data_IF_794448175366
#
_entry.id   IF_794448175366
#
_cell.length_a   1.000
_cell.length_b   1.000
_cell.length_c   1.000
_cell.angle_alpha   90.00
_cell.angle_beta   90.00
_cell.angle_gamma   90.00
#
_symmetry.space_group_name_H-M   'P 1'
#
loop_
_entity.id
_entity.type
_entity.pdbx_description
1 polymer ?
#
# COMPACT_ATOMS: atom_id res chain seq x y z
N UNK A 1 -18.52 13.58 -20.37
CA UNK A 1 -17.84 14.68 -19.99
C UNK A 1 -16.91 14.27 -18.77
N UNK A 2 -16.18 13.01 -19.55
CA UNK A 2 -15.70 11.93 -18.88
C UNK A 2 -14.00 11.79 -19.31
N UNK A 3 -13.53 12.25 -20.19
CA UNK A 3 -12.74 12.67 -20.72
C UNK A 3 -11.63 13.55 -19.90
N UNK A 4 -11.75 14.30 -19.18
CA UNK A 4 -10.74 15.56 -18.74
C UNK A 4 -9.97 14.92 -17.50
N UNK A 5 -10.61 13.71 -16.99
CA UNK A 5 -10.46 13.27 -15.97
C UNK A 5 -9.56 11.94 -15.65
N UNK A 6 -9.59 11.31 -16.30
CA UNK A 6 -8.67 10.55 -16.94
C UNK A 6 -6.82 10.64 -17.27
N UNK A 7 -5.87 11.14 -16.14
CA UNK A 7 -5.00 11.16 -16.24
C UNK A 7 -4.01 10.04 -16.57
N UNK A 8 -3.70 9.22 -17.72
CA UNK A 8 -3.20 8.13 -17.50
C UNK A 8 -1.74 8.48 -16.88
N UNK A 9 -1.44 6.96 -16.48
CA UNK A 9 0.09 7.23 -15.75
C UNK A 9 1.45 7.02 -17.42
N UNK A 10 2.28 8.05 -16.92
CA UNK A 10 3.26 8.35 -17.68
C UNK A 10 4.11 6.59 -17.87
N UNK A 11 5.11 6.31 -19.01
CA UNK A 11 5.49 5.24 -19.22
C UNK A 11 6.83 4.79 -18.13
N UNK A 12 7.10 5.75 -17.38
CA UNK A 12 7.67 5.01 -16.02
C UNK A 12 7.11 4.71 -15.07
N UNK A 13 5.84 5.14 -14.68
CA UNK A 13 5.17 4.93 -13.68
C UNK A 13 4.40 3.13 -13.88
N UNK A 14 3.85 3.50 -15.58
CA UNK A 14 3.35 2.14 -16.05
C UNK A 14 4.58 1.05 -15.92
N UNK A 15 5.86 1.01 -16.10
CA UNK A 15 6.65 -0.04 -16.43
C UNK A 15 6.92 -0.19 -14.75
N UNK A 16 6.83 1.11 -13.57
CA UNK A 16 6.77 0.32 -12.25
C UNK A 16 5.65 -0.43 -11.70
N UNK A 17 4.55 -0.25 -12.13
CA UNK A 17 3.32 -0.83 -11.71
C UNK A 17 3.56 -2.16 -12.52
N UNK A 18 4.10 -2.47 -13.87
CA UNK A 18 4.03 -3.77 -14.08
C UNK A 18 5.07 -4.55 -13.52
N UNK A 19 6.45 -3.75 -13.18
CA UNK A 19 7.10 -4.52 -12.19
C UNK A 19 7.02 -4.82 -10.80
N UNK A 20 6.00 -3.89 -10.43
CA UNK A 20 5.42 -4.25 -9.23
C UNK A 20 4.63 -5.46 -8.97
N UNK A 21 3.56 -5.85 -9.98
CA UNK A 21 2.84 -6.83 -10.26
C UNK A 21 3.50 -8.03 -10.61
N UNK A 22 4.46 -8.00 -11.51
CA UNK A 22 5.51 -9.25 -11.28
C UNK A 22 6.04 -9.45 -10.41
N UNK A 23 6.36 -8.98 -9.26
CA UNK A 23 6.57 -9.14 -7.90
C UNK A 23 5.99 -9.86 -6.57
N UNK A 24 4.83 -9.17 -6.97
CA UNK A 24 3.38 -10.06 -6.35
C UNK A 24 3.67 -11.07 -6.85
N UNK A 25 3.05 -11.63 -8.28
CA UNK A 25 2.99 -12.86 -8.78
C UNK A 25 3.74 -13.83 -8.27
N UNK A 26 5.27 -13.44 -8.26
CA UNK A 26 6.43 -14.41 -8.16
C UNK A 26 7.22 -14.31 -6.36
N UNK A 27 6.05 -14.07 -5.56
CA UNK A 27 6.59 -13.83 -3.91
C UNK A 27 7.39 -15.03 -3.01
N UNK A 28 6.69 -15.93 -3.96
CA UNK A 28 7.79 -16.93 -2.92
C UNK A 28 8.68 -18.30 -3.93
N UNK A 29 9.02 -17.33 -4.81
CA UNK A 29 10.14 -17.84 -5.44
C UNK A 29 11.45 -16.43 -5.48
N UNK A 30 11.06 -14.64 -4.81
CA UNK A 30 11.43 -13.90 -5.17
C UNK A 30 12.36 -14.05 -3.93
N UNK A 31 11.86 -15.07 -2.51
CA UNK A 31 11.96 -14.79 -1.39
C UNK A 31 11.95 -12.96 -0.72
N UNK A 32 11.40 -12.47 -1.46
CA UNK A 32 11.01 -10.82 -0.77
C UNK A 32 10.46 -11.25 0.64
N UNK A 33 10.20 -10.42 1.29
CA UNK A 33 9.97 -10.07 2.49
C UNK A 33 8.70 -9.06 1.71
N UNK A 34 7.02 -9.23 2.10
CA UNK A 34 6.29 -8.33 1.93
C UNK A 34 5.93 -7.69 3.14
N UNK A 35 5.77 -6.47 3.60
CA UNK A 35 4.77 -5.75 4.50
C UNK A 35 3.85 -4.78 4.04
N UNK A 36 2.29 -5.40 3.82
CA UNK A 36 1.62 -4.83 4.34
C UNK A 36 1.16 -3.85 5.20
N UNK A 37 1.00 -2.23 4.63
CA UNK A 37 1.29 -1.67 5.79
C UNK A 37 -0.50 -0.80 5.55
N UNK A 38 -1.09 -1.41 6.91
CA UNK A 38 -2.55 -0.94 6.89
C UNK A 38 -3.13 0.54 7.00
N UNK A 39 -3.47 1.31 6.18
CA UNK A 39 -3.87 2.60 6.90
C UNK A 39 -5.36 3.09 7.13
N UNK A 40 -5.67 3.88 8.10
CA UNK A 40 -6.83 3.83 8.60
C UNK A 40 -7.58 4.91 8.05
N UNK A 41 -7.06 5.74 6.69
CA UNK A 41 -8.15 6.42 5.93
C UNK A 41 -7.69 6.10 4.37
N UNK A 42 -8.07 6.77 3.68
CA UNK A 42 -7.78 6.69 1.95
C UNK A 42 -7.21 7.61 2.20
N UNK A 43 -7.54 8.92 2.54
CA UNK A 43 -7.50 10.07 2.59
C UNK A 43 -5.92 11.10 2.80
N UNK A 44 -4.65 10.06 3.10
CA UNK A 44 -2.96 9.90 3.31
C UNK A 44 -2.85 9.28 2.58
N UNK A 45 -2.86 8.49 1.57
CA UNK A 45 -2.27 7.54 1.18
C UNK A 45 -0.86 7.79 0.66
N UNK A 46 -1.19 9.12 -0.16
CA UNK A 46 0.23 9.61 -0.85
C UNK A 46 1.55 9.96 0.02
N UNK A 47 0.92 10.45 1.84
CA UNK A 47 1.82 11.02 2.73
C UNK A 47 2.24 9.84 3.79
N UNK A 48 1.76 8.64 3.44
CA UNK A 48 2.29 7.62 4.15
C UNK A 48 2.96 6.89 2.99
N UNK A 49 2.92 6.32 1.90
CA UNK A 49 4.15 5.85 0.82
C UNK A 49 5.03 7.21 0.92
N UNK A 50 5.25 8.63 0.93
CA UNK A 50 5.94 9.39 0.93
C UNK A 50 7.04 9.49 2.33
N UNK A 51 6.37 8.87 3.40
CA UNK A 51 6.78 8.46 4.62
C UNK A 51 7.50 6.73 4.45
N UNK A 52 7.19 6.11 4.20
CA UNK A 52 7.62 4.78 4.36
C UNK A 52 9.26 4.85 3.21
N UNK A 53 8.94 5.46 2.25
CA UNK A 53 9.60 5.04 0.72
C UNK A 53 11.11 6.32 1.69
N UNK A 54 10.64 7.57 2.48
CA UNK A 54 12.19 8.03 2.62
C UNK A 54 12.58 7.73 3.81
N UNK A 55 11.64 6.10 4.62
CA UNK A 55 12.20 5.59 5.76
C UNK A 55 13.22 4.68 5.04
N UNK A 56 12.55 4.21 3.45
CA UNK A 56 13.75 2.95 2.70
C UNK A 56 14.73 3.10 1.95
N UNK A 57 14.81 5.21 2.04
CA UNK A 57 15.85 5.43 1.08
C UNK A 57 16.44 6.13 1.59
N UNK A 58 16.38 6.28 2.89
CA UNK A 58 17.48 7.01 3.79
C UNK A 58 17.32 8.78 3.13
N UNK A 59 16.07 9.07 3.13
CA UNK A 59 15.85 10.72 2.72
C UNK A 59 15.07 11.09 3.79
N UNK A 60 15.76 11.87 4.55
CA UNK A 60 15.54 12.38 5.87
C UNK A 60 15.21 14.14 5.78
N UNK A 61 13.88 14.07 4.82
CA UNK A 61 13.98 15.33 5.44
C UNK A 61 12.88 16.25 6.15
N UNK A 62 12.53 15.27 7.23
CA UNK A 62 11.68 15.58 7.85
C UNK A 62 11.99 16.70 8.89
N UNK A 63 11.33 17.32 10.12
CA UNK A 63 12.27 18.26 11.55
C UNK A 63 12.78 16.83 12.18
N UNK A 64 13.94 17.65 12.61
CA UNK A 64 14.95 17.41 13.70
C UNK A 64 14.37 16.27 14.47
N UNK A 65 13.16 15.90 15.04
CA UNK A 65 12.83 14.75 16.21
C UNK A 65 12.63 13.72 15.16
N UNK A 66 12.16 13.75 13.99
CA UNK A 66 11.36 12.44 13.17
C UNK A 66 13.07 12.28 12.50
N UNK A 67 13.66 13.07 12.10
CA UNK A 67 15.71 12.54 11.84
C UNK A 67 16.00 11.74 12.53
N UNK A 68 16.04 12.05 13.66
CA UNK A 68 16.38 11.28 15.00
C UNK A 68 15.78 10.44 15.60
N UNK A 69 14.75 9.87 15.22
CA UNK A 69 14.10 8.73 15.48
C UNK A 69 14.43 7.71 14.08
N UNK A 70 14.65 8.37 13.01
CA UNK A 70 14.74 7.73 11.71
C UNK A 70 16.34 6.90 11.78
N UNK A 71 17.30 8.03 12.04
CA UNK A 71 18.89 7.54 12.20
C UNK A 71 18.80 6.26 13.09
N UNK A 72 17.84 6.11 14.21
CA UNK A 72 18.07 4.89 15.14
C UNK A 72 18.12 3.38 14.29
N UNK A 73 17.57 3.40 12.80
CA UNK A 73 17.17 2.08 11.94
C UNK A 73 18.55 2.27 10.70
N UNK A 74 18.85 1.02 10.91
CA UNK A 74 19.44 0.87 9.58
C UNK A 74 18.80 0.44 8.37
N UNK A 75 18.24 1.29 7.52
CA UNK A 75 17.14 0.69 6.56
C UNK A 75 18.05 -0.22 5.68
N UNK A 76 19.53 -0.44 5.79
CA UNK A 76 19.99 -2.08 4.56
C UNK A 76 19.18 -2.49 5.29
N UNK A 77 18.67 -3.25 6.26
CA UNK A 77 18.01 -4.37 6.59
C UNK A 77 16.73 -4.50 6.28
N UNK A 78 16.19 -3.32 5.50
CA UNK A 78 14.89 -3.53 4.85
C UNK A 78 15.11 -3.42 3.22
N UNK A 79 16.17 -3.17 2.43
CA UNK A 79 16.72 -3.61 0.88
C UNK A 79 15.93 -4.80 0.38
N UNK A 80 15.82 -5.58 0.65
CA UNK A 80 15.17 -7.11 0.31
C UNK A 80 13.44 -7.17 0.73
N UNK A 81 12.96 -5.98 1.23
CA UNK A 81 11.93 -5.97 1.43
C UNK A 81 10.26 -5.20 0.64
N UNK A 82 9.48 -5.65 0.40
CA UNK A 82 8.68 -4.88 -0.28
C UNK A 82 7.37 -4.11 0.82
N UNK A 83 7.65 -2.75 0.68
CA UNK A 83 6.17 -1.86 1.64
C UNK A 83 5.58 -1.52 0.40
N UNK A 84 4.16 -2.50 0.71
CA UNK A 84 3.23 -1.88 -0.22
C UNK A 84 1.73 -1.05 1.03
N UNK A 85 0.87 -0.23 -0.03
CA UNK A 85 0.11 0.35 0.69
C UNK A 85 -1.67 -0.34 0.56
N UNK A 86 -1.94 -0.96 1.78
CA UNK A 86 -2.41 -1.67 2.04
C UNK A 86 -4.09 -0.29 2.12
N UNK A 87 -5.38 -0.46 1.23
CA UNK A 87 -6.24 0.45 0.94
C UNK A 87 -7.43 -0.68 1.40
N UNK A 88 -8.05 -0.58 2.69
CA UNK A 88 -9.03 -1.19 3.01
C UNK A 88 -10.15 -0.90 2.84
N UNK A 89 -10.47 0.33 2.17
CA UNK A 89 -11.83 1.22 2.26
C UNK A 89 -11.76 2.08 0.60
N UNK A 90 -12.82 2.55 0.07
CA UNK A 90 -13.09 2.91 -1.13
C UNK A 90 -13.60 4.61 -0.74
N UNK A 91 -13.49 5.34 -1.56
CA UNK A 91 -14.16 6.99 -0.87
C UNK A 91 -15.11 6.85 -1.49
N UNK A 92 -15.89 8.04 -1.44
CA UNK A 92 -17.09 8.73 -1.87
C UNK A 92 -17.37 8.79 -3.42
N UNK A 93 -18.17 8.79 -4.15
CA UNK A 93 -17.69 9.17 -5.43
C UNK A 93 -17.47 10.91 -6.01
N UNK A 94 -17.59 11.24 -4.77
CA UNK A 94 -17.23 13.00 -4.85
C UNK A 94 -15.81 13.08 -4.70
N UNK A 95 -15.53 11.86 -4.24
CA UNK A 95 -13.56 12.19 -3.97
C UNK A 95 -12.91 10.88 -4.50
N UNK A 96 -13.30 10.19 -5.82
CA UNK A 96 -12.82 9.79 -6.76
C UNK A 96 -11.42 10.56 -7.42
N UNK A 97 -12.02 11.44 -7.52
CA UNK A 97 -10.35 12.35 -8.17
C UNK A 97 -9.02 12.58 -7.70
N UNK A 98 -9.69 13.04 -6.15
CA UNK A 98 -8.42 13.11 -5.25
C UNK A 98 -7.81 11.71 -5.01
N UNK A 99 -8.80 10.95 -4.85
CA UNK A 99 -7.72 9.59 -4.75
C UNK A 99 -7.18 8.90 -5.72
N UNK A 100 -7.72 9.38 -7.08
CA UNK A 100 -7.13 8.88 -8.06
C UNK A 100 -5.85 9.40 -8.22
N UNK A 101 -5.82 10.99 -8.00
CA UNK A 101 -4.12 11.63 -7.53
C UNK A 101 -3.60 10.97 -6.51
N UNK A 102 -4.19 10.75 -5.28
CA UNK A 102 -2.99 10.49 -4.25
C UNK A 102 -2.36 9.26 -4.86
N UNK A 103 -3.70 7.93 -5.57
CA UNK A 103 -3.23 6.74 -5.94
C UNK A 103 -2.03 7.26 -6.89
N UNK A 104 -1.23 7.87 -7.84
CA UNK A 104 -1.06 8.11 -8.74
C UNK A 104 0.17 8.25 -7.78
N UNK A 105 0.78 9.26 -6.94
CA UNK A 105 1.45 10.03 -5.90
C UNK A 105 1.97 8.60 -5.02
N UNK A 106 1.39 8.05 -4.84
CA UNK A 106 1.39 7.07 -4.15
C UNK A 106 2.19 5.58 -4.67
N UNK A 107 1.50 5.35 -5.92
CA UNK A 107 2.58 4.16 -6.64
C UNK A 107 3.46 4.46 -7.74
N UNK A 108 4.44 6.00 -7.55
CA UNK A 108 5.14 6.92 -8.13
C UNK A 108 6.33 6.17 -6.92
N UNK A 109 6.05 5.82 -5.73
CA UNK A 109 6.99 5.75 -4.85
C UNK A 109 7.05 4.43 -4.06
N UNK A 110 5.72 3.73 -3.71
CA UNK A 110 5.60 1.91 -3.54
C UNK A 110 4.32 1.47 -4.14
N UNK A 111 4.36 -0.26 -4.04
CA UNK A 111 3.20 -0.68 -4.69
C UNK A 111 1.88 -0.56 -3.88
N UNK A 112 1.02 0.14 -4.39
CA UNK A 112 -0.78 -0.13 -3.67
C UNK A 112 -1.25 -1.18 -3.72
N UNK A 113 -1.81 -1.36 -2.65
CA UNK A 113 -2.87 -2.57 -2.21
C UNK A 113 -4.38 -2.36 -2.80
N UNK A 114 -5.56 -2.23 -3.78
CA UNK A 114 -6.49 -1.43 -3.70
C UNK A 114 -7.63 -2.44 -3.30
N UNK A 115 -9.07 -2.07 -2.94
CA UNK A 115 -9.99 -3.20 -2.33
C UNK A 115 -10.89 -3.27 -3.67
N UNK A 116 -11.33 -4.62 -3.34
CA UNK A 116 -12.40 -4.67 -4.77
C UNK A 116 -13.96 -5.10 -3.99
N UNK A 117 -13.99 -4.13 -3.92
CA UNK A 117 -15.16 -3.20 -3.30
C UNK A 117 -16.45 -2.86 -4.10
N UNK A 118 -15.69 -2.04 -4.81
CA UNK A 118 -16.64 -1.38 -6.30
C UNK A 118 -15.97 -1.59 -7.24
N UNK A 119 -16.65 -2.04 -8.21
CA UNK A 119 -15.70 -2.37 -9.90
C UNK A 119 -15.84 -1.14 -10.73
N UNK A 120 -16.95 -0.37 -10.15
CA UNK A 120 -16.81 0.98 -11.02
C UNK A 120 -15.48 2.15 -10.36
N UNK A 121 -15.39 2.02 -9.53
CA UNK A 121 -14.42 2.87 -8.60
C UNK A 121 -13.29 2.44 -8.94
N UNK A 122 -12.88 1.15 -8.65
CA UNK A 122 -11.76 0.29 -9.09
C UNK A 122 -10.77 0.80 -10.41
N UNK A 123 -11.90 0.50 -11.14
CA UNK A 123 -11.48 1.23 -12.76
C UNK A 123 -11.12 2.18 -13.17
N UNK A 124 -10.78 3.22 -11.72
CA UNK A 124 -10.36 4.83 -11.95
C UNK A 124 -9.20 4.25 -11.25
N UNK A 125 -8.39 3.13 -10.75
CA UNK A 125 -7.14 3.44 -10.07
C UNK A 125 -6.88 1.94 -10.46
N UNK A 126 -7.16 0.95 -11.18
CA UNK A 126 -6.91 -0.21 -11.56
C UNK A 126 -5.46 -0.52 -12.10
N UNK A 127 -5.07 0.72 -13.07
CA UNK A 127 -4.20 1.22 -13.68
C UNK A 127 -2.71 1.29 -12.96
N UNK A 128 -2.78 1.79 -11.99
CA UNK A 128 -2.20 2.03 -10.68
C UNK A 128 -1.70 0.84 -9.82
N UNK A 129 -2.53 0.27 -9.54
CA UNK A 129 -2.42 -1.03 -8.78
C UNK A 129 -1.69 -2.02 -8.66
N UNK A 130 -0.90 -2.98 -7.80
CA UNK A 130 -0.23 -3.83 -7.91
C UNK A 130 -0.26 -5.45 -7.17
N UNK A 131 -1.31 -5.10 -6.70
CA UNK A 131 -2.50 -6.25 -5.95
C UNK A 131 -3.63 -5.79 -5.59
N UNK A 132 -4.71 -6.64 -5.67
CA UNK A 132 -5.82 -6.36 -5.24
C UNK A 132 -6.35 -6.89 -4.13
N UNK A 133 -7.27 -6.09 -2.85
CA UNK A 133 -7.47 -6.72 -1.80
C UNK A 133 -8.80 -6.91 -2.11
N UNK A 134 -9.13 -8.58 -1.53
CA UNK A 134 -10.47 -9.17 -1.35
C UNK A 134 -11.01 -9.04 -0.39
N UNK A 135 -11.74 -8.02 0.23
CA UNK A 135 -12.70 -8.32 1.90
C UNK A 135 -13.35 -9.47 2.07
N UNK A 136 -13.51 -10.12 3.23
CA UNK A 136 -13.82 -11.02 3.75
C UNK A 136 -15.53 -11.01 3.66
N UNK A 137 -16.09 -10.45 4.20
CA UNK A 137 -17.27 -10.32 3.49
C UNK A 137 -17.71 -9.68 1.88
N UNK A 138 -17.23 -11.58 0.88
CA UNK A 138 -17.59 -11.44 -0.25
C UNK A 138 -18.70 -12.04 -0.58
N UNK A 139 -20.10 -11.81 -1.62
CA UNK A 139 -20.61 -12.06 -2.58
C UNK A 139 -19.88 -13.16 -4.02
N UNK A 140 -21.03 -13.62 -4.67
CA UNK A 140 -20.61 -14.72 -6.16
C UNK A 140 -19.96 -13.53 -7.15
N UNK A 141 -20.74 -12.18 -6.96
CA UNK A 141 -20.05 -10.92 -7.85
C UNK A 141 -18.65 -11.03 -7.77
N UNK A 142 -18.48 -10.52 -6.49
CA UNK A 142 -16.79 -10.45 -5.89
C UNK A 142 -15.90 -11.23 -6.52
N UNK A 143 -16.32 -12.79 -6.32
CA UNK A 143 -15.79 -13.67 -6.76
C UNK A 143 -15.12 -13.37 -8.10
N UNK A 144 -16.69 -13.20 -8.87
CA UNK A 144 -16.37 -13.49 -10.28
C UNK A 144 -15.74 -11.91 -11.20
N UNK A 145 -15.82 -11.00 -10.10
CA UNK A 145 -14.45 -9.18 -10.12
C UNK A 145 -13.47 -10.33 -10.35
N UNK A 146 -12.65 -10.50 -8.87
CA UNK A 146 -11.59 -10.87 -8.91
C UNK A 146 -10.82 -12.20 -9.51
N UNK A 147 -11.78 -13.06 -9.86
CA UNK A 147 -11.67 -14.27 -11.13
C UNK A 147 -10.97 -13.37 -12.37
N UNK A 148 -11.47 -12.08 -12.64
CA UNK A 148 -11.09 -11.09 -13.55
C UNK A 148 -9.85 -9.95 -13.51
N UNK A 149 -9.15 -10.09 -12.20
CA UNK A 149 -8.41 -9.27 -12.37
C UNK A 149 -6.58 -9.50 -12.78
N UNK A 150 -6.22 -8.39 -13.04
CA UNK A 150 -5.04 -8.63 -13.94
C UNK A 150 -3.70 -8.17 -12.65
N UNK A 151 -4.48 -8.23 -11.62
CA UNK A 151 -3.36 -8.25 -10.65
C UNK A 151 -3.59 -9.37 -9.71
N UNK A 152 -2.24 -9.72 -8.87
CA UNK A 152 -2.70 -10.93 -7.51
C UNK A 152 -3.82 -10.56 -6.53
N UNK A 153 -4.45 -11.55 -6.07
CA UNK A 153 -5.73 -11.03 -5.21
C UNK A 153 -4.91 -11.51 -4.04
N UNK A 154 -5.19 -10.90 -2.81
CA UNK A 154 -5.03 -10.66 -1.51
C UNK A 154 -6.09 -10.96 -0.79
N UNK A 155 -6.77 -12.44 -0.39
CA UNK A 155 -7.46 -13.07 0.31
C UNK A 155 -7.75 -12.58 1.69
N UNK A 156 -8.61 -11.88 2.33
CA UNK A 156 -8.68 -11.50 3.57
C UNK A 156 -9.19 -12.84 4.30
N UNK A 157 -8.65 -13.88 5.19
CA UNK A 157 -9.50 -14.95 5.20
C UNK A 157 -9.72 -14.99 7.04
N UNK A 158 -10.92 -15.20 7.14
CA UNK A 158 -11.67 -15.35 8.78
C UNK A 158 -12.40 -16.94 8.92
N UNK A 159 -12.31 -17.40 7.85
CA UNK A 159 -12.86 -19.15 8.08
C UNK A 159 -11.74 -19.99 6.83
N UNK A 160 -10.95 -21.17 7.02
CA UNK A 160 -11.14 -21.53 6.16
C UNK A 160 -12.02 -22.94 5.55
N UNK A 161 -12.57 -22.60 6.11
CA UNK A 161 -14.11 -23.39 4.76
C UNK A 161 -14.24 -22.69 4.07
N UNK A 162 -14.54 -21.61 3.76
CA UNK A 162 -14.93 -20.17 2.53
C UNK A 162 -13.47 -20.06 2.13
N UNK A 163 -12.04 -20.11 2.80
CA UNK A 163 -11.46 -20.20 2.01
C UNK A 163 -10.94 -20.99 0.75
N UNK A 164 -11.02 -22.34 0.87
CA UNK A 164 -10.86 -23.50 -0.04
C UNK A 164 -12.03 -22.97 -1.38
N UNK A 165 -13.44 -22.97 -0.40
CA UNK A 165 -14.31 -22.45 -2.19
C UNK A 165 -14.26 -21.11 -2.63
N UNK A 166 -13.65 -20.22 -1.77
CA UNK A 166 -13.01 -19.01 -2.64
C UNK A 166 -12.39 -18.65 -2.99
N UNK A 167 -10.89 -19.54 -3.40
CA UNK A 167 -10.00 -19.75 -3.97
C UNK A 167 -10.32 -20.74 -5.99
N UNK A 168 -11.10 -22.00 -5.18
CA UNK A 168 -11.22 -22.52 -6.39
C UNK A 168 -12.03 -21.78 -7.21
N UNK A 169 -13.07 -20.81 -6.76
CA UNK A 169 -14.41 -20.34 -7.40
C UNK A 169 -13.46 -18.68 -8.05
N UNK A 170 -12.17 -18.46 -7.72
CA UNK A 170 -11.39 -17.15 -8.20
C UNK A 170 -10.35 -17.71 -9.31
N UNK A 171 -10.22 -19.19 -8.93
CA UNK A 171 -9.31 -20.04 -9.90
C UNK A 171 -9.45 -19.88 -11.22
N UNK A 172 -10.95 -20.06 -11.15
CA UNK A 172 -12.22 -20.91 -12.81
C UNK A 172 -12.29 -19.41 -13.23
N UNK A 173 -13.04 -19.64 -14.88
CA UNK A 173 -13.16 -18.68 -15.65
C UNK A 173 -15.04 -18.77 -15.21
N UNK A 174 -15.47 -16.98 -15.14
CA UNK A 174 -16.52 -16.70 -14.52
C UNK A 174 -17.22 -15.87 -15.70
N UNK A 175 -18.11 -15.75 -15.47
CA UNK A 175 -19.22 -14.49 -16.24
C UNK A 175 -19.61 -13.82 -15.21
N UNK A 176 -19.68 -12.40 -15.75
CA UNK A 176 -20.00 -11.42 -14.71
C UNK A 176 -20.66 -10.11 -15.19
N UNK A 177 -21.67 -9.53 -14.97
CA UNK A 177 -22.52 -8.38 -15.37
C UNK A 177 -21.50 -7.42 -14.73
N UNK A 178 -20.73 -6.06 -15.60
CA UNK A 178 -19.84 -5.36 -15.29
C UNK A 178 -20.33 -3.96 -16.43
N UNK A 179 -19.22 -2.81 -16.00
CA UNK A 179 -19.02 -1.63 -17.13
C UNK A 179 -18.07 -2.15 -17.89
N UNK A 180 -18.07 -0.92 -19.28
CA UNK A 180 -16.57 -0.93 -20.31
C UNK A 180 -15.92 0.37 -19.68
N UNK A 181 -15.13 0.61 -20.41
CA UNK A 181 -14.17 1.92 -20.40
C UNK A 181 -15.53 3.36 -20.61
N UNK A 182 -16.33 2.95 -21.34
CA UNK A 182 -17.28 3.81 -21.61
C UNK A 182 -18.63 4.40 -20.83
N UNK A 183 -18.43 3.11 -19.75
CA UNK A 183 -19.69 3.24 -18.45
C UNK A 183 -20.77 2.07 -19.29
N UNK A 184 -20.92 1.57 -20.38
CA UNK A 184 -21.70 0.86 -20.80
C UNK A 184 -22.00 -0.65 -20.11
N UNK A 185 -23.03 -1.14 -19.85
CA UNK A 185 -23.42 -1.97 -19.19
C UNK A 185 -22.51 -3.32 -19.97
N UNK A 186 -22.29 -4.38 -19.79
CA UNK A 186 -21.46 -5.62 -20.51
C UNK A 186 -21.29 -6.66 -19.72
N UNK A 187 -20.74 -7.88 -20.37
CA UNK A 187 -20.85 -9.34 -19.74
C UNK A 187 -19.52 -9.52 -20.09
N UNK A 188 -18.92 -9.46 -19.05
CA UNK A 188 -17.45 -10.36 -18.87
C UNK A 188 -17.15 -11.63 -18.96
N UNK A 189 -16.21 -12.18 -19.39
CA UNK A 189 -15.33 -13.65 -19.35
C UNK A 189 -14.13 -13.73 -18.95
N UNK A 190 -14.00 -13.75 -17.59
CA UNK A 190 -12.83 -14.48 -16.69
C UNK A 190 -11.66 -15.17 -17.21
N UNK A 191 -10.73 -15.20 -17.19
CA UNK A 191 -10.08 -16.68 -17.23
C UNK A 191 -9.92 -17.41 -16.16
N UNK A 192 -9.97 -16.91 -14.97
CA UNK A 192 -9.35 -17.28 -13.68
C UNK A 192 -7.95 -16.53 -13.16
N UNK A 193 -8.28 -16.67 -11.97
CA UNK A 193 -6.66 -15.95 -11.61
C UNK A 193 -6.32 -16.77 -10.61
N UNK A 194 -4.89 -17.26 -10.78
CA UNK A 194 -4.45 -18.37 -9.92
C UNK A 194 -3.54 -17.82 -9.01
N UNK A 195 -2.68 -16.00 -9.30
CA UNK A 195 -1.93 -15.56 -8.10
C UNK A 195 -2.77 -14.99 -7.23
N UNK A 196 -2.66 -15.82 -5.91
CA UNK A 196 -3.66 -15.19 -4.89
C UNK A 196 -2.54 -15.44 -3.71
N UNK A 197 -2.76 -14.42 -2.56
CA UNK A 197 -2.18 -14.26 -1.62
C UNK A 197 -3.16 -14.32 -0.23
N UNK A 198 -2.97 -14.94 1.26
CA UNK A 198 -3.21 -15.10 2.15
C UNK A 198 -3.38 -14.36 2.92
N UNK A 199 -4.38 -13.20 3.60
CA UNK A 199 -3.60 -12.70 4.14
C UNK A 199 -4.45 -12.82 5.59
N UNK A 200 -4.28 -13.74 6.63
CA UNK A 200 -4.69 -14.17 8.16
C UNK A 200 -4.40 -13.90 9.44
N UNK A 201 -5.19 -14.18 10.58
CA UNK A 201 -4.55 -13.98 11.61
C UNK A 201 -3.68 -14.99 11.97
N UNK A 202 -2.90 -15.16 13.21
CA UNK A 202 -1.44 -16.50 13.53
C UNK A 202 -2.32 -17.49 14.07
N UNK A 203 -4.06 -16.95 14.17
CA UNK A 203 -4.31 -18.51 14.75
C UNK A 203 -4.82 -19.45 13.43
N UNK A 204 -5.42 -18.78 12.36
CA UNK A 204 -5.60 -19.38 11.26
C UNK A 204 -4.97 -19.68 10.40
N UNK A 205 -3.44 -19.27 10.53
CA UNK A 205 -2.37 -19.32 9.78
C UNK A 205 -1.57 -20.59 10.32
N UNK A 206 -1.59 -20.75 11.68
CA UNK A 206 -1.45 -22.07 12.53
C UNK A 206 -1.96 -22.91 11.74
N UNK A 207 -3.05 -22.96 11.95
CA UNK A 207 -4.37 -24.11 10.97
C UNK A 207 -3.97 -24.47 9.87
N UNK A 208 -3.97 -23.35 8.90
CA UNK A 208 -3.82 -23.58 7.49
C UNK A 208 -2.39 -24.66 6.97
N UNK A 209 -1.22 -24.19 7.59
CA UNK A 209 0.23 -24.49 7.47
C UNK A 209 0.03 -26.14 8.09
N UNK A 210 -0.56 -26.28 9.38
CA UNK A 210 -0.60 -27.53 9.48
C UNK A 210 -1.54 -28.50 9.12
N UNK A 211 -2.23 -28.09 8.04
CA UNK A 211 -3.21 -28.90 7.57
C UNK A 211 -3.23 -29.74 6.63
N UNK A 212 -3.02 -31.00 6.45
CA UNK A 212 -2.87 -31.83 5.42
C UNK A 212 -2.86 -31.91 4.29
N UNK A 213 -4.37 -30.98 3.82
CA UNK A 213 -4.76 -31.20 2.75
C UNK A 213 -4.30 -29.57 2.12
N UNK A 214 -4.16 -28.58 2.74
CA UNK A 214 -3.55 -27.49 1.95
C UNK A 214 -1.92 -27.65 1.64
N UNK A 215 -1.18 -29.12 2.14
CA UNK A 215 -0.05 -29.22 1.35
C UNK A 215 0.28 -29.88 0.36
N UNK A 216 -0.97 -29.86 -0.86
CA UNK A 216 -1.10 -30.12 -2.14
C UNK A 216 -0.24 -29.01 -3.16
N UNK A 217 0.27 -29.26 -3.96
CA UNK A 217 1.06 -28.33 -4.93
C UNK A 217 0.17 -27.77 -5.67
N UNK A 218 -1.24 -27.70 -5.72
CA UNK A 218 -1.56 -27.21 -6.33
C UNK A 218 -2.18 -25.65 -5.42
N UNK A 219 -1.84 -25.94 -4.16
CA UNK A 219 -2.55 -24.91 -3.23
C UNK A 219 -1.06 -24.38 -2.01
N UNK A 220 0.06 -24.15 -3.23
CA UNK A 220 1.08 -23.19 -2.85
C UNK A 220 0.92 -21.41 -3.02
N UNK A 221 -0.15 -21.12 -2.14
CA UNK A 221 -0.42 -19.77 -1.82
C UNK A 221 0.50 -19.33 -0.80
N UNK A 222 1.29 -18.02 -1.35
CA UNK A 222 1.93 -16.90 -0.05
C UNK A 222 1.06 -16.86 0.90
N UNK A 223 1.83 -16.71 2.12
CA UNK A 223 0.80 -16.38 3.59
C UNK A 223 1.40 -15.01 3.62
N UNK A 224 0.45 -14.09 4.62
CA UNK A 224 0.67 -12.66 4.98
C UNK A 224 0.01 -13.10 6.12
N UNK A 225 0.54 -12.81 7.66
CA UNK A 225 -0.30 -12.98 8.80
C UNK A 225 -0.16 -11.75 9.15
N UNK A 226 -1.02 -11.01 9.87
CA UNK A 226 -1.42 -9.92 10.72
C UNK A 226 -0.65 -9.81 12.04
N UNK A 227 0.27 -8.43 11.86
CA UNK A 227 1.07 -8.53 13.04
C UNK A 227 0.70 -7.03 13.77
N UNK A 228 0.98 -7.47 15.58
CA UNK A 228 0.97 -5.63 16.32
C UNK A 228 1.99 -5.92 16.94
N UNK A 229 2.16 -5.33 18.35
CA UNK A 229 2.93 -5.30 19.22
C UNK A 229 2.58 -6.29 20.20
N UNK A 230 1.17 -6.74 20.04
CA UNK A 230 0.84 -7.79 21.08
C UNK A 230 1.15 -9.39 20.66
N UNK A 231 0.90 -9.48 19.63
CA UNK A 231 0.98 -10.83 18.29
C UNK A 231 2.61 -11.16 18.81
N UNK A 232 3.73 -9.85 18.18
CA UNK A 232 4.63 -10.44 18.36
C UNK A 232 5.64 -11.49 18.56
N UNK A 233 5.51 -11.61 19.37
CA UNK A 233 6.35 -13.08 20.10
C UNK A 233 5.65 -14.36 20.19
N UNK A 234 4.50 -14.03 20.16
CA UNK A 234 3.88 -15.61 19.11
C UNK A 234 3.86 -16.19 17.87
N UNK A 235 4.05 -14.77 17.53
CA UNK A 235 4.55 -14.93 15.81
C UNK A 235 6.02 -15.71 15.42
N UNK A 236 6.97 -14.91 16.46
CA UNK A 236 8.39 -15.29 16.62
C UNK A 236 8.52 -16.88 16.71
N UNK A 237 7.84 -17.61 17.79
CA UNK A 237 7.65 -18.47 18.23
C UNK A 237 6.91 -20.06 17.27
N UNK A 238 6.00 -19.09 16.14
CA UNK A 238 5.48 -19.93 15.30
C UNK A 238 6.64 -20.23 14.27
N UNK A 239 6.75 -18.70 13.42
CA UNK A 239 8.17 -19.33 12.44
C UNK A 239 9.04 -19.84 13.06
N UNK A 240 10.22 -19.74 14.09
CA UNK A 240 10.75 -20.34 14.70
C UNK A 240 10.85 -21.88 15.12
N UNK A 241 9.55 -22.58 14.90
CA UNK A 241 9.35 -23.54 15.43
C UNK A 241 9.42 -24.27 13.94
N UNK A 242 10.47 -24.04 12.72
CA UNK A 242 10.84 -24.34 11.40
C UNK A 242 10.44 -25.26 10.31
N UNK A 243 8.74 -25.44 10.73
CA UNK A 243 8.14 -26.11 9.47
C UNK A 243 7.42 -25.34 8.55
N UNK A 244 7.26 -24.24 9.14
CA UNK A 244 6.60 -22.98 8.56
C UNK A 244 6.46 -22.14 7.23
N UNK A 245 8.20 -22.29 7.39
CA UNK A 245 8.85 -20.90 6.53
C UNK A 245 8.76 -20.81 4.82
N UNK A 246 8.69 -21.80 4.25
CA UNK A 246 8.31 -22.12 3.00
C UNK A 246 6.82 -21.07 2.56
N UNK A 247 6.06 -21.09 3.20
CA UNK A 247 4.71 -20.17 2.74
C UNK A 247 4.80 -18.98 3.38
N UNK A 248 5.17 -18.49 4.46
CA UNK A 248 4.84 -17.13 5.17
C UNK A 248 5.84 -15.92 4.33
N UNK A 249 5.56 -15.19 3.52
CA UNK A 249 6.12 -14.26 2.53
C UNK A 249 5.59 -12.56 3.12
N UNK A 250 5.14 -12.35 4.16
CA UNK A 250 5.15 -11.49 4.97
C UNK A 250 4.13 -11.01 5.86
N UNK A 251 4.28 -10.09 6.61
CA UNK A 251 2.93 -9.38 7.37
C UNK A 251 2.26 -8.16 6.93
N UNK A 252 1.34 -8.74 7.50
CA UNK A 252 0.55 -7.06 7.38
C UNK A 252 0.43 -6.55 8.71
N UNK A 253 0.47 -4.84 8.64
CA UNK A 253 1.27 -3.96 9.46
C UNK A 253 0.31 -2.85 9.99
N UNK A 254 -0.50 -2.56 11.20
CA UNK A 254 -1.08 -1.52 11.04
C UNK A 254 -0.33 -0.41 11.32
N UNK A 255 -0.30 0.71 10.54
CA UNK A 255 0.32 2.42 10.85
C UNK A 255 -0.97 3.51 10.74
N UNK A 256 -1.44 3.81 12.29
CA UNK A 256 -2.04 4.89 12.44
C UNK A 256 -1.64 5.92 13.62
N UNK A 257 -1.09 6.98 12.87
CA UNK A 257 0.03 7.98 12.95
C UNK A 257 -1.30 9.20 13.42
N UNK A 258 -1.59 9.99 14.13
CA UNK A 258 -2.49 11.15 14.80
C UNK A 258 -1.94 12.15 13.69
N UNK A 259 -0.67 12.78 13.72
CA UNK A 259 -0.15 13.46 12.88
C UNK A 259 1.12 12.78 11.78
N UNK A 260 1.39 13.11 10.85
CA UNK A 260 2.02 12.69 9.90
C UNK A 260 3.41 13.94 9.41
N UNK A 261 4.18 13.58 9.41
CA UNK A 261 5.43 14.62 9.73
C UNK A 261 5.52 15.13 8.10
N UNK A 262 5.76 16.99 7.96
CA UNK A 262 5.87 17.21 6.93
C UNK A 262 7.06 17.27 6.63
N UNK A 263 7.23 17.49 5.52
CA UNK A 263 8.28 17.98 4.70
C UNK A 263 8.95 19.02 4.88
N UNK A 264 9.86 19.16 4.95
CA UNK A 264 10.15 20.91 5.18
C UNK A 264 10.31 21.16 3.70
N UNK A 265 9.76 22.46 3.18
CA UNK A 265 9.77 23.25 1.79
C UNK A 265 10.96 23.85 1.57
N UNK A 266 12.00 22.82 0.93
CA UNK A 266 13.37 22.99 0.81
C UNK A 266 13.93 21.81 0.01
N UNK A 267 13.62 20.48 0.73
CA UNK A 267 13.98 19.46 -0.13
C UNK A 267 13.52 18.43 -1.32
N UNK A 268 11.80 19.48 -1.53
CA UNK A 268 11.57 18.63 -2.81
C UNK A 268 12.13 18.66 -3.95
N UNK A 269 12.39 17.65 -4.27
CA UNK A 269 12.63 17.21 -5.50
C UNK A 269 12.06 17.79 -6.76
N UNK A 270 12.69 18.95 -7.19
CA UNK A 270 12.54 19.33 -8.56
C UNK A 270 13.42 18.63 -9.36
N UNK A 271 12.95 17.39 -10.11
CA UNK A 271 13.71 16.42 -11.03
C UNK A 271 14.30 17.37 -11.53
N UNK A 272 15.18 18.22 -11.80
CA UNK A 272 16.41 18.75 -12.95
C UNK A 272 17.45 17.67 -13.13
N UNK A 273 17.71 17.61 -13.92
CA UNK A 273 18.22 16.80 -14.91
C UNK A 273 20.20 17.84 -14.80
N UNK A 274 20.94 17.01 -14.05
CA UNK A 274 22.42 17.11 -13.89
C UNK A 274 22.77 18.70 -15.44
N UNK A 275 22.97 19.45 -14.54
CA UNK A 275 23.42 20.76 -15.83
C UNK A 275 23.93 22.20 -14.12
N UNK A 276 24.99 21.67 -13.43
CA UNK A 276 25.77 22.54 -13.16
C UNK A 276 25.40 24.17 -13.24
N UNK A 277 24.92 25.09 -12.54
CA UNK A 277 25.40 26.40 -12.68
C UNK A 277 25.33 27.44 -11.01
N UNK A 278 26.50 27.57 -10.35
CA UNK A 278 26.25 28.20 -9.44
C UNK A 278 25.43 29.46 -9.49
N UNK A 279 24.45 29.45 -8.92
CA UNK A 279 23.25 30.52 -8.71
C UNK A 279 23.45 30.97 -7.33
N UNK A 280 24.02 32.14 -6.73
CA UNK A 280 24.55 32.77 -5.14
C UNK A 280 23.03 33.42 -5.24
N UNK A 281 22.26 32.84 -4.60
CA UNK A 281 20.79 33.21 -3.84
C UNK A 281 21.29 34.77 -3.17
N UNK A 282 20.92 35.85 -3.41
CA UNK A 282 20.55 36.57 -2.59
C UNK A 282 19.74 36.75 -1.80
N UNK A 283 20.24 36.82 -0.08
CA UNK A 283 19.41 36.99 0.96
C UNK A 283 18.50 38.33 1.08
N UNK A 284 17.88 38.34 0.12
CA UNK A 284 16.12 38.93 0.38
C UNK A 284 15.11 38.61 0.77
N UNK A 285 15.36 38.28 2.03
CA UNK A 285 13.69 37.81 2.74
C UNK A 285 13.26 39.05 2.69
N UNK A 286 11.55 38.85 1.80
CA UNK A 286 11.17 39.92 1.95
C UNK A 286 10.08 40.04 3.50
N UNK A 287 10.22 41.14 4.10
CA UNK A 287 9.48 41.53 5.33
C UNK A 287 7.80 41.44 4.52
N UNK A 288 7.40 40.38 5.20
CA UNK A 288 5.68 40.22 4.75
C UNK A 288 4.80 40.84 5.94
N UNK A 289 4.58 42.32 5.34
CA UNK A 289 3.40 42.87 6.43
C UNK A 289 2.10 42.15 5.98
N UNK A 290 1.29 41.53 7.09
CA UNK A 290 -0.37 41.29 7.47
C UNK A 290 -1.02 40.79 6.19
N UNK A 291 -1.09 39.34 6.17
CA UNK A 291 -2.45 39.23 5.78
C UNK A 291 -3.34 40.12 4.39
N UNK A 292 -2.67 39.65 3.06
CA UNK A 292 -3.77 39.65 1.77
C UNK A 292 -3.45 38.57 0.97
N UNK A 293 -5.26 37.49 1.68
CA UNK A 293 -5.39 36.59 0.61
C UNK A 293 -5.08 36.41 -0.37
N UNK A 294 -3.93 35.51 -1.18
CA UNK A 294 -3.39 35.67 -1.86
C UNK A 294 -4.30 34.83 -3.39
N UNK A 295 -4.41 35.81 -4.22
CA UNK A 295 -5.36 35.24 -5.12
C UNK A 295 -4.87 33.89 -5.99
N UNK A 296 -3.44 33.82 -6.01
CA UNK A 296 -3.49 32.62 -6.95
C UNK A 296 -3.81 30.92 -5.99
N UNK A 297 -3.70 31.56 -4.68
CA UNK A 297 -4.01 30.01 -3.91
C UNK A 297 -5.37 29.83 -4.27
N UNK A 298 -6.40 30.99 -4.49
CA UNK A 298 -8.08 31.12 -4.36
C UNK A 298 -8.44 30.21 -5.55
N UNK A 299 -7.37 30.86 -6.87
CA UNK A 299 -7.45 29.90 -8.22
C UNK A 299 -7.49 28.37 -8.41
N UNK A 300 -6.26 28.15 -7.69
CA UNK A 300 -5.66 26.08 -7.68
C UNK A 300 -6.03 25.44 -6.49
N UNK A 301 -7.29 26.16 -6.04
CA UNK A 301 -8.02 25.39 -4.44
C UNK A 301 -6.96 24.88 -3.30
N UNK A 302 -5.78 25.38 -3.45
CA UNK A 302 -4.88 25.69 -2.11
C UNK A 302 -5.34 26.39 -1.30
N UNK A 303 -5.90 25.64 -0.50
CA UNK A 303 -6.73 25.68 0.85
C UNK A 303 -4.98 25.36 1.94
N UNK A 304 -4.60 26.34 1.99
CA UNK A 304 -3.70 26.64 3.36
C UNK A 304 -4.84 27.16 4.80
N UNK A 305 -5.79 26.47 4.86
CA UNK A 305 -6.01 26.15 6.04
C UNK A 305 -4.41 25.40 7.16
N UNK A 306 -3.60 25.84 7.03
CA UNK A 306 -2.51 25.70 8.18
C UNK A 306 -2.93 26.68 9.23
N UNK A 307 -3.60 26.36 10.03
CA UNK A 307 -3.77 27.01 11.71
C UNK A 307 -2.37 25.67 11.80
N UNK A 308 -1.19 26.06 11.90
CA UNK A 308 -0.01 25.58 12.74
C UNK A 308 -0.07 25.14 14.10
N UNK A 309 -1.11 24.53 14.19
CA UNK A 309 -1.33 23.76 15.55
C UNK A 309 -0.20 23.51 16.21
N UNK A 310 0.57 23.67 16.96
CA UNK A 310 1.63 23.00 17.55
C UNK A 310 1.14 21.23 17.40
N UNK A 311 1.36 20.35 17.03
CA UNK A 311 1.23 18.87 17.67
C UNK A 311 1.46 18.97 19.04
N UNK A 312 1.07 18.05 19.96
CA UNK A 312 1.90 17.31 20.81
C UNK A 312 2.42 16.57 20.43
N UNK A 313 3.85 16.62 20.07
CA UNK A 313 4.31 15.88 19.07
C UNK A 313 5.24 14.70 19.09
N UNK A 314 4.86 13.61 20.53
CA UNK A 314 5.30 13.06 21.53
C UNK A 314 4.28 11.45 20.87
N UNK A 315 3.14 11.48 20.82
CA UNK A 315 2.85 10.15 20.45
C UNK A 315 2.85 10.05 19.06
N UNK A 316 2.71 10.81 18.00
CA UNK A 316 3.39 10.30 16.63
C UNK A 316 4.44 9.67 16.50
N UNK A 317 6.02 9.94 17.53
CA UNK A 317 7.05 9.41 17.23
C UNK A 317 7.02 8.30 18.07
N UNK A 318 6.23 7.81 19.59
CA UNK A 318 5.65 7.05 20.01
C UNK A 318 5.69 5.69 19.32
N UNK A 319 4.28 5.97 18.16
CA UNK A 319 3.25 5.00 17.45
C UNK A 319 4.54 4.72 16.18
N UNK A 320 5.71 5.63 15.77
CA UNK A 320 6.23 5.70 14.34
C UNK A 320 7.76 4.33 15.31
N UNK A 321 7.84 4.89 16.32
CA UNK A 321 9.09 3.73 17.08
C UNK A 321 8.44 2.35 17.54
N UNK A 322 7.17 2.54 18.12
CA UNK A 322 6.77 1.10 17.77
C UNK A 322 6.30 0.25 16.24
N UNK A 323 6.04 0.94 16.09
CA UNK A 323 5.84 0.17 13.89
C UNK A 323 6.91 -0.05 13.97
N UNK A 324 8.41 0.97 13.67
CA UNK A 324 9.75 0.51 13.11
C UNK A 324 10.70 -0.94 14.04
N UNK A 325 10.23 -0.47 15.47
CA UNK A 325 10.79 -1.88 16.18
C UNK A 325 9.96 -3.18 15.59
N UNK A 326 8.66 -3.13 15.35
CA UNK A 326 7.89 -4.39 14.95
C UNK A 326 8.05 -4.73 13.22
N UNK A 327 8.49 -3.78 12.74
CA UNK A 327 9.07 -4.59 11.19
C UNK A 327 10.23 -4.54 10.91
N UNK A 328 10.94 -3.85 11.67
CA UNK A 328 12.51 -4.72 12.26
C UNK A 328 12.63 -5.94 12.54
N UNK A 329 12.21 -5.89 13.58
CA UNK A 329 11.62 -7.12 14.55
C UNK A 329 11.19 -8.61 13.78
N UNK A 330 9.89 -8.16 13.06
CA UNK A 330 9.62 -9.03 12.26
C UNK A 330 9.99 -9.57 10.67
N UNK A 331 10.77 -8.36 9.91
CA UNK A 331 11.90 -8.69 8.93
C UNK A 331 13.08 -9.55 9.25
N UNK A 332 13.59 -9.77 10.48
CA UNK A 332 14.25 -10.30 10.90
C UNK A 332 14.45 -11.46 11.37
N UNK A 333 13.33 -12.46 11.20
CA UNK A 333 12.44 -13.51 11.23
C UNK A 333 12.33 -14.17 10.04
N UNK A 334 12.38 -13.68 9.03
CA UNK A 334 11.95 -13.94 7.84
C UNK A 334 13.48 -14.31 7.11
N UNK A 335 14.67 -13.30 7.21
CA UNK A 335 15.66 -13.31 6.48
C UNK A 335 16.47 -14.09 7.67
#
# INVERSE_FOLDING_TARGET
MVKSFYHKPDASLEQKVISNRHKFMNLLQNKSVVFFISTPSHSNVSQYAELLHNISTKNYAYDTQWNSLLRKYDAENLKDCIFCILITDVPDWNSVTDWRRDMVLASELLPTCIPLKDPLKFSFVSDLNACSYFPTDFDFKDIAFASGCSTSVVIDVNDIEDLTRCTQNIRTPNLFITVDEDCNPTIAHTTGNNDMLLLMDLTLATSVVFRDDFGTEDMKLPIIIRADTESKDAIKEFIGAGNVMPRVSGFEIPLNLAHLPSVLPGTSYSYRSDTETEYTYSNCQPKMNKEKTNWLSSLFGIRRDGTVQQPLANTSLEELEQFLNLVFELNNLLT
#
